data_IF_865837020297
#
_entry.id   IF_865837020297
#
_cell.length_a   1.000
_cell.length_b   1.000
_cell.length_c   1.000
_cell.angle_alpha   90.00
_cell.angle_beta   90.00
_cell.angle_gamma   90.00
#
_symmetry.space_group_name_H-M   'P 1'
#
loop_
_entity.id
_entity.type
_entity.pdbx_description
1 polymer ?
#
# COMPACT_ATOMS: atom_id res chain seq x y z
N UNK A 1 38.60 8.51 45.34
CA UNK A 1 39.46 8.52 44.89
C UNK A 1 38.95 8.48 43.37
N UNK A 2 39.93 8.76 42.47
CA UNK A 2 39.23 9.22 40.83
C UNK A 2 38.92 8.49 40.15
N UNK A 3 37.53 7.62 40.23
CA UNK A 3 37.14 6.81 39.29
C UNK A 3 37.12 7.22 37.83
N UNK A 4 37.47 8.65 37.74
CA UNK A 4 37.63 8.86 36.16
C UNK A 4 39.16 8.59 35.58
N UNK A 5 40.28 8.51 36.74
CA UNK A 5 41.39 7.92 36.40
C UNK A 5 41.84 6.93 36.03
N UNK A 6 40.75 5.52 36.29
CA UNK A 6 40.47 4.55 36.32
C UNK A 6 40.40 4.30 34.94
N UNK A 7 38.86 5.09 34.59
CA UNK A 7 38.25 4.99 33.43
C UNK A 7 39.56 5.39 32.25
N UNK A 8 40.04 6.61 32.37
CA UNK A 8 41.54 6.95 31.34
C UNK A 8 42.16 6.02 31.27
N UNK A 9 43.13 5.01 32.17
CA UNK A 9 43.94 4.07 32.38
C UNK A 9 43.51 2.99 31.33
N UNK A 10 41.98 2.55 31.68
CA UNK A 10 41.07 1.71 30.84
C UNK A 10 41.16 2.35 29.35
N UNK A 11 40.89 2.81 28.95
CA UNK A 11 40.98 3.84 27.70
C UNK A 11 42.30 3.76 26.68
N UNK A 12 43.14 4.23 27.66
CA UNK A 12 44.58 4.11 27.54
C UNK A 12 44.98 2.70 26.88
N UNK A 13 44.80 1.58 27.95
CA UNK A 13 45.07 0.31 27.51
C UNK A 13 44.33 -0.51 26.60
N UNK A 14 43.42 0.36 26.30
CA UNK A 14 42.72 -0.38 24.95
C UNK A 14 43.45 0.17 23.41
N UNK A 15 44.21 1.03 23.66
CA UNK A 15 44.51 1.96 22.61
C UNK A 15 45.98 1.13 22.01
N UNK A 16 46.15 1.00 20.53
CA UNK A 16 46.77 0.44 20.08
C UNK A 16 47.82 1.35 19.73
N UNK A 17 49.37 1.26 19.77
CA UNK A 17 50.20 2.45 18.92
C UNK A 17 50.12 2.48 17.89
N UNK A 18 49.72 3.44 17.25
CA UNK A 18 49.49 3.70 15.69
C UNK A 18 49.82 5.07 15.97
N UNK A 19 51.06 5.85 15.13
CA UNK A 19 51.31 7.34 15.11
C UNK A 19 50.36 7.72 13.89
N UNK A 20 50.06 8.98 13.72
CA UNK A 20 49.25 9.51 12.45
C UNK A 20 48.49 10.50 13.68
N UNK A 21 49.19 11.78 12.35
CA UNK A 21 49.12 13.24 13.07
C UNK A 21 47.23 14.08 12.86
N UNK A 22 46.83 14.18 13.53
CA UNK A 22 45.48 14.63 14.00
C UNK A 22 44.47 15.68 13.08
N UNK A 23 44.49 15.44 11.87
CA UNK A 23 43.47 16.11 10.88
C UNK A 23 41.44 16.27 11.14
N UNK A 24 40.92 17.81 11.65
CA UNK A 24 39.64 17.18 12.14
C UNK A 24 38.46 17.61 11.13
N UNK A 25 38.65 16.70 10.12
CA UNK A 25 37.72 16.30 8.87
C UNK A 25 37.45 15.35 8.02
N UNK A 26 36.80 14.31 8.99
CA UNK A 26 35.97 13.45 8.47
C UNK A 26 35.85 12.34 10.21
N UNK A 27 34.59 12.62 10.55
CA UNK A 27 34.21 11.74 11.63
C UNK A 27 34.19 10.05 10.91
N UNK A 28 35.02 9.66 10.21
CA UNK A 28 35.62 8.19 9.96
C UNK A 28 35.96 7.98 10.98
N UNK A 29 35.00 7.80 12.15
CA UNK A 29 35.05 6.66 13.54
C UNK A 29 35.43 5.50 13.40
N UNK A 30 36.75 5.51 12.68
CA UNK A 30 36.96 3.71 12.57
C UNK A 30 37.06 3.00 13.70
N UNK A 31 35.72 2.64 14.60
CA UNK A 31 35.71 1.89 15.74
C UNK A 31 35.10 0.63 14.71
N UNK A 32 36.42 -0.20 14.26
CA UNK A 32 35.98 -1.82 13.60
C UNK A 32 35.32 -2.62 15.12
N UNK A 33 34.78 -2.33 15.76
CA UNK A 33 33.76 -3.23 16.89
C UNK A 33 33.78 -4.51 15.85
N UNK A 34 34.16 -5.37 16.05
CA UNK A 34 34.68 -6.86 16.36
C UNK A 34 33.33 -7.22 17.23
N UNK A 35 31.75 -7.49 16.47
CA UNK A 35 30.61 -7.81 17.10
C UNK A 35 30.25 -8.93 17.99
N UNK A 36 31.15 -10.02 17.26
CA UNK A 36 31.09 -11.52 17.70
C UNK A 36 31.88 -11.70 18.80
N UNK A 37 33.02 -11.25 18.88
CA UNK A 37 34.43 -11.34 20.10
C UNK A 37 33.48 -10.47 20.88
N UNK A 38 32.88 -9.18 21.12
CA UNK A 38 32.55 -8.72 22.02
C UNK A 38 31.17 -8.98 22.58
N UNK A 39 30.26 -9.50 22.02
CA UNK A 39 29.31 -10.49 22.78
C UNK A 39 30.07 -11.60 23.28
N UNK A 40 30.74 -12.75 22.86
CA UNK A 40 31.36 -13.51 23.33
C UNK A 40 32.04 -12.79 24.73
N UNK A 41 33.16 -12.43 24.77
CA UNK A 41 34.10 -11.17 25.79
C UNK A 41 32.54 -10.70 26.94
N UNK A 42 31.08 -10.37 27.02
CA UNK A 42 30.61 -9.76 27.38
C UNK A 42 29.72 -11.30 28.01
N UNK A 43 29.68 -12.66 27.52
CA UNK A 43 28.97 -13.62 27.90
C UNK A 43 29.86 -14.60 28.66
N UNK A 44 31.06 -14.10 28.50
CA UNK A 44 31.80 -14.79 29.69
C UNK A 44 32.35 -13.92 30.84
N UNK A 45 32.01 -12.88 31.02
CA UNK A 45 31.94 -11.68 31.99
C UNK A 45 30.25 -11.71 32.76
N UNK A 46 29.67 -12.21 32.21
CA UNK A 46 28.36 -12.31 33.09
C UNK A 46 28.67 -13.47 33.97
N UNK A 47 29.19 -14.56 33.07
CA UNK A 47 29.63 -15.78 33.45
C UNK A 47 30.45 -15.81 35.35
N UNK A 48 31.58 -15.16 34.67
CA UNK A 48 32.45 -14.65 35.63
C UNK A 48 31.68 -13.88 37.09
N UNK A 49 30.69 -12.92 36.52
CA UNK A 49 30.93 -11.71 37.54
C UNK A 49 30.53 -12.08 38.78
N UNK A 50 29.65 -12.95 39.32
CA UNK A 50 29.40 -13.80 40.44
C UNK A 50 30.61 -13.77 40.91
N UNK A 51 31.84 -14.02 40.73
CA UNK A 51 33.04 -14.58 41.55
C UNK A 51 33.92 -13.08 41.33
N UNK A 52 33.15 -12.44 41.65
CA UNK A 52 33.77 -10.41 41.66
C UNK A 52 33.53 -9.93 42.93
N UNK A 53 34.42 -9.33 44.04
CA UNK A 53 34.05 -8.79 44.85
C UNK A 53 32.82 -7.93 45.10
N UNK A 54 32.09 -7.64 45.91
CA UNK A 54 30.33 -7.01 45.63
C UNK A 54 30.27 -5.79 46.09
N UNK A 55 31.74 -5.23 45.80
CA UNK A 55 32.37 -3.88 46.03
C UNK A 55 32.44 -3.38 44.19
N UNK A 56 32.50 -4.06 43.60
CA UNK A 56 32.79 -4.37 41.79
C UNK A 56 31.28 -4.30 41.46
N UNK A 57 30.14 -5.34 41.70
CA UNK A 57 29.19 -6.10 41.03
C UNK A 57 28.67 -5.26 40.31
N UNK A 58 28.12 -3.74 41.08
CA UNK A 58 27.80 -2.55 40.79
C UNK A 58 27.94 -1.89 39.25
N UNK A 59 29.21 -1.39 39.43
CA UNK A 59 30.16 -1.26 38.23
C UNK A 59 29.91 -2.08 36.95
N UNK A 60 30.41 -3.31 37.36
CA UNK A 60 30.77 -4.51 36.25
C UNK A 60 29.85 -4.41 35.48
N UNK A 61 28.17 -4.42 36.38
CA UNK A 61 26.72 -4.72 35.73
C UNK A 61 26.61 -3.93 34.62
N UNK A 62 26.68 -1.62 35.47
CA UNK A 62 26.74 -1.05 34.51
C UNK A 62 27.45 -0.94 33.15
N UNK A 63 29.19 -1.33 33.26
CA UNK A 63 29.79 -1.34 31.96
C UNK A 63 29.20 -2.58 31.17
N UNK A 64 28.43 -3.30 31.13
CA UNK A 64 27.76 -4.46 31.01
C UNK A 64 27.22 -3.98 29.37
N UNK A 65 25.83 -3.38 30.52
CA UNK A 65 25.18 -2.73 29.86
C UNK A 65 25.46 -1.62 29.03
N UNK A 66 26.32 -0.82 29.40
CA UNK A 66 26.61 0.43 28.37
C UNK A 66 27.47 -0.50 26.96
N UNK A 67 28.20 -1.51 27.09
CA UNK A 67 28.79 -1.89 26.27
C UNK A 67 28.02 -2.63 25.28
N UNK A 68 26.66 -3.25 25.77
CA UNK A 68 25.41 -3.93 25.13
C UNK A 68 24.62 -2.87 24.50
N UNK A 69 24.46 -1.36 24.92
CA UNK A 69 24.10 -0.71 24.26
C UNK A 69 24.42 0.23 23.42
N UNK A 70 26.09 0.27 23.74
CA UNK A 70 27.14 0.56 22.04
C UNK A 70 27.26 -0.16 20.89
N UNK A 71 26.65 -1.84 21.28
CA UNK A 71 26.89 -2.62 20.13
C UNK A 71 25.86 -2.43 19.17
N UNK A 72 24.65 -2.21 20.23
CA UNK A 72 23.38 -1.94 19.26
C UNK A 72 23.53 -1.16 18.12
N UNK A 73 23.88 0.33 19.02
CA UNK A 73 24.02 1.19 18.49
C UNK A 73 24.72 1.18 16.76
N UNK A 74 26.07 0.49 17.31
CA UNK A 74 27.12 0.24 16.30
C UNK A 74 26.47 -0.67 15.33
N UNK A 75 25.38 -1.84 15.46
CA UNK A 75 25.14 -2.60 14.89
C UNK A 75 24.03 -2.04 13.47
N UNK A 76 23.06 -0.81 14.65
CA UNK A 76 21.88 -0.21 13.30
C UNK A 76 22.80 1.03 12.58
N UNK A 77 24.25 1.44 13.08
CA UNK A 77 24.76 2.24 11.99
C UNK A 77 24.99 1.64 11.02
N UNK A 78 25.98 0.32 11.63
CA UNK A 78 25.96 -0.65 10.09
C UNK A 78 24.72 -0.82 9.25
N UNK A 79 24.05 -1.27 9.49
CA UNK A 79 22.69 -1.41 9.09
C UNK A 79 22.27 -0.23 8.28
N UNK A 80 21.82 0.37 8.79
CA UNK A 80 21.77 1.65 8.13
C UNK A 80 22.76 2.37 6.84
N UNK A 81 24.30 2.16 6.74
CA UNK A 81 25.10 2.41 6.31
C UNK A 81 25.44 1.68 5.24
N UNK A 82 24.82 0.30 5.51
CA UNK A 82 24.53 -0.50 4.11
C UNK A 82 24.33 -0.07 2.86
N UNK A 83 25.26 0.20 1.71
CA UNK A 83 24.44 0.66 0.83
C UNK A 83 23.51 0.06 -0.51
N UNK A 84 23.71 -1.09 0.08
CA UNK A 84 22.29 -2.60 -0.50
C UNK A 84 20.89 -2.48 0.16
N UNK A 85 21.18 -1.62 0.47
CA UNK A 85 19.72 -1.15 1.34
C UNK A 85 18.23 -1.40 0.06
N UNK A 86 19.04 -1.53 -0.97
CA UNK A 86 17.80 -1.41 -2.15
C UNK A 86 17.21 -3.15 -2.77
N UNK A 87 15.67 -2.54 -1.69
CA UNK A 87 15.13 -4.17 -1.26
C UNK A 87 14.23 -4.32 -2.96
N UNK A 88 13.91 -3.35 -3.79
CA UNK A 88 13.40 -3.32 -4.80
C UNK A 88 14.37 -2.88 -5.63
N UNK A 89 14.66 -3.95 -6.96
CA UNK A 89 16.06 -3.28 -7.90
C UNK A 89 15.35 -2.88 -9.23
N UNK A 90 14.40 -3.60 -8.99
CA UNK A 90 12.99 -3.55 -10.68
C UNK A 90 12.00 -3.17 -10.63
N UNK A 91 11.49 -2.71 -12.04
CA UNK A 91 10.05 -2.35 -11.54
C UNK A 91 9.41 -3.22 -12.49
N UNK A 92 8.29 -3.47 -12.08
CA UNK A 92 7.80 -4.28 -13.29
C UNK A 92 6.89 -3.46 -14.38
N UNK A 93 7.29 -3.13 -15.13
CA UNK A 93 6.25 -2.44 -16.18
C UNK A 93 4.66 -2.82 -16.21
N UNK A 94 3.78 -1.86 -15.77
CA UNK A 94 2.42 -2.23 -16.02
C UNK A 94 1.70 -1.03 -16.81
N UNK A 95 0.74 -1.16 -17.89
CA UNK A 95 0.11 -0.38 -18.52
C UNK A 95 -0.26 0.52 -18.24
N UNK A 96 -1.02 0.72 -17.39
CA UNK A 96 -2.22 2.01 -16.75
C UNK A 96 -2.03 1.77 -15.46
N UNK A 97 -2.84 2.65 -14.57
CA UNK A 97 -2.59 2.80 -13.12
C UNK A 97 -3.56 2.35 -12.34
N UNK A 98 -4.92 1.91 -13.04
CA UNK A 98 -5.76 0.96 -12.63
C UNK A 98 -5.41 -0.13 -12.81
N UNK A 99 -4.63 -1.26 -13.54
CA UNK A 99 -4.13 -2.39 -13.67
C UNK A 99 -3.40 -2.12 -12.74
N UNK A 100 -1.82 -1.13 -12.35
CA UNK A 100 -1.41 -1.23 -11.22
C UNK A 100 -1.88 -1.37 -9.57
N UNK A 101 -2.82 -0.45 -9.77
CA UNK A 101 -3.92 -0.95 -8.40
C UNK A 101 -4.32 -1.92 -8.17
N UNK A 102 -4.89 -2.64 -8.98
CA UNK A 102 -5.37 -4.05 -9.42
C UNK A 102 -4.06 -5.41 -8.79
N UNK A 103 -3.15 -5.11 -9.06
CA UNK A 103 -1.85 -6.37 -8.84
C UNK A 103 -1.45 -5.33 -7.26
N UNK A 104 -1.64 -4.37 -7.06
CA UNK A 104 -0.98 -4.02 -5.67
C UNK A 104 -2.34 -4.31 -4.91
N UNK A 105 -3.32 -4.51 -5.09
CA UNK A 105 -4.55 -4.91 -4.15
C UNK A 105 -4.76 -6.78 -3.67
N UNK A 106 -4.48 -7.23 -5.17
CA UNK A 106 -4.07 -8.39 -5.09
C UNK A 106 -2.94 -9.26 -4.83
N UNK A 107 -2.27 -8.54 -4.52
CA UNK A 107 -1.02 -9.16 -3.91
C UNK A 107 -1.21 -8.95 -2.67
N UNK A 108 -1.71 -7.87 -1.99
CA UNK A 108 -2.20 -7.97 -0.61
C UNK A 108 -2.83 -9.13 0.03
N UNK A 109 -4.33 -9.10 -0.65
CA UNK A 109 -4.96 -9.81 -0.65
C UNK A 109 -4.70 -11.06 -0.31
N UNK A 110 -3.30 -11.77 -1.60
CA UNK A 110 -2.59 -13.28 -1.37
C UNK A 110 -1.83 -13.38 -0.31
N UNK A 111 -1.25 -12.59 0.36
CA UNK A 111 -0.35 -12.71 1.02
C UNK A 111 -0.56 -11.95 2.97
N UNK A 112 -1.56 -11.43 2.64
CA UNK A 112 -2.28 -11.38 4.01
C UNK A 112 -3.80 -11.37 4.32
N UNK A 113 -4.04 -11.91 5.63
CA UNK A 113 -5.39 -12.42 6.31
C UNK A 113 -6.26 -11.44 6.17
N UNK A 114 -7.52 -11.66 5.98
CA UNK A 114 -8.58 -10.65 6.07
C UNK A 114 -8.31 -9.38 7.49
N UNK A 115 -8.68 -10.00 8.86
CA UNK A 115 -8.27 -9.32 9.42
C UNK A 115 -7.04 -8.58 9.91
N UNK A 116 -6.16 -8.89 8.94
CA UNK A 116 -4.79 -8.14 9.26
C UNK A 116 -4.94 -6.97 7.92
N UNK A 117 -5.38 -7.49 7.12
CA UNK A 117 -5.82 -5.63 6.25
C UNK A 117 -6.52 -4.74 6.33
N UNK A 118 -8.05 -5.15 7.31
CA UNK A 118 -8.85 -4.37 7.99
C UNK A 118 -7.99 -3.71 9.02
N UNK A 119 -6.87 -3.94 9.54
CA UNK A 119 -6.44 -3.06 10.42
C UNK A 119 -5.48 -1.77 10.02
N UNK A 120 -5.21 -1.93 8.66
CA UNK A 120 -4.58 -0.88 7.69
C UNK A 120 -5.49 0.62 7.21
N UNK A 121 -6.92 0.34 7.75
CA UNK A 121 -7.71 1.18 8.17
C UNK A 121 -8.44 1.64 6.81
N UNK A 122 -8.36 3.27 6.13
CA UNK A 122 -8.94 3.36 4.66
C UNK A 122 -8.14 2.89 3.82
N UNK A 123 -6.92 2.26 3.75
CA UNK A 123 -6.26 1.70 2.63
C UNK A 123 -7.26 0.06 2.23
N UNK A 124 -7.16 -0.69 3.67
CA UNK A 124 -8.05 -2.09 3.80
C UNK A 124 -9.32 -1.93 2.68
N UNK A 125 -9.96 -0.87 3.26
CA UNK A 125 -11.64 -0.65 2.42
C UNK A 125 -11.05 -0.59 0.95
N UNK A 126 -10.23 0.53 0.18
CA UNK A 126 -10.18 0.50 -0.77
C UNK A 126 -9.32 -0.83 -1.42
N UNK A 127 -8.37 -1.95 -1.06
CA UNK A 127 -7.68 -3.39 -1.05
C UNK A 127 -8.65 -4.51 -1.30
N UNK A 128 -9.48 -4.11 -0.43
CA UNK A 128 -10.79 -5.22 -0.33
C UNK A 128 -12.16 -4.79 -1.39
N UNK A 129 -12.40 -3.74 -2.12
CA UNK A 129 -13.20 -3.39 -2.92
C UNK A 129 -12.53 -2.47 -4.47
N UNK A 130 -11.69 -3.07 -4.46
CA UNK A 130 -10.52 -2.87 -5.61
C UNK A 130 -11.13 -3.00 -6.88
N UNK A 131 -11.76 -4.62 -6.83
CA UNK A 131 -12.77 -5.19 -8.08
C UNK A 131 -13.97 -4.57 -8.30
N UNK A 132 -14.60 -4.25 -7.10
CA UNK A 132 -16.05 -3.13 -7.80
C UNK A 132 -15.84 -1.87 -8.31
N UNK A 133 -14.27 -0.99 -7.63
CA UNK A 133 -13.71 0.27 -8.45
C UNK A 133 -13.38 -0.20 -9.70
N UNK A 134 -12.96 -0.98 -9.93
CA UNK A 134 -12.35 -1.46 -11.49
C UNK A 134 -13.50 -1.79 -12.11
N UNK A 135 -14.60 -2.23 -11.81
CA UNK A 135 -15.92 -2.47 -12.40
C UNK A 135 -16.72 -1.21 -12.75
N UNK A 136 -16.65 -0.52 -11.96
CA UNK A 136 -17.25 0.99 -12.36
C UNK A 136 -16.47 1.93 -12.79
N UNK A 137 -15.12 1.45 -12.89
CA UNK A 137 -14.24 2.44 -13.97
C UNK A 137 -14.51 1.81 -15.57
N UNK A 138 -14.79 0.36 -15.62
CA UNK A 138 -14.44 -0.04 -16.98
C UNK A 138 -16.50 0.11 -17.20
N UNK A 139 -17.08 0.80 -16.18
CA UNK A 139 -18.63 1.24 -16.84
C UNK A 139 -18.71 2.46 -17.25
N UNK A 140 -17.74 2.88 -16.44
CA UNK A 140 -17.75 4.47 -16.62
C UNK A 140 -17.21 4.97 -17.93
N UNK A 141 -16.17 4.12 -18.71
CA UNK A 141 -15.21 4.07 -20.02
C UNK A 141 -16.31 3.34 -21.03
N UNK A 142 -17.12 2.52 -20.40
CA UNK A 142 -18.39 2.37 -21.74
C UNK A 142 -19.43 3.08 -21.91
N UNK A 143 -19.41 3.90 -21.18
CA UNK A 143 -20.56 5.36 -21.19
C UNK A 143 -19.97 6.29 -21.71
N UNK A 144 -18.63 7.00 -21.68
CA UNK A 144 -17.98 8.00 -22.61
C UNK A 144 -17.56 7.43 -24.10
N UNK A 145 -17.66 6.01 -24.51
CA UNK A 145 -16.93 5.43 -25.52
C UNK A 145 -18.64 5.40 -26.10
N UNK A 146 -19.82 4.91 -25.97
CA UNK A 146 -20.52 4.83 -26.29
C UNK A 146 -21.96 5.55 -25.59
N UNK A 147 -22.16 6.66 -26.00
CA UNK A 147 -23.28 7.13 -25.33
C UNK A 147 -24.49 6.62 -25.63
N UNK A 148 -24.88 6.16 -26.20
CA UNK A 148 -26.35 5.64 -26.87
C UNK A 148 -26.56 4.44 -25.94
N UNK A 149 -25.86 4.35 -25.06
CA UNK A 149 -25.97 2.80 -24.29
C UNK A 149 -26.98 3.41 -23.03
N UNK A 150 -27.49 4.24 -23.03
CA UNK A 150 -28.45 4.88 -21.88
C UNK A 150 -29.37 4.84 -22.17
N UNK A 151 -29.88 5.12 -23.89
CA UNK A 151 -30.93 5.47 -24.27
C UNK A 151 -31.92 4.10 -24.30
N UNK A 152 -30.98 2.53 -23.91
CA UNK A 152 -31.69 1.81 -23.85
C UNK A 152 -31.90 0.92 -22.68
N UNK A 153 -33.55 0.84 -21.62
CA UNK A 153 -33.42 0.57 -20.64
C UNK A 153 -32.66 -0.94 -19.97
N UNK A 154 -32.72 -1.72 -20.94
CA UNK A 154 -32.17 -2.75 -20.94
C UNK A 154 -30.93 -3.23 -21.20
N UNK A 155 -29.92 -1.85 -21.32
CA UNK A 155 -28.78 -1.39 -21.72
C UNK A 155 -28.39 -1.23 -20.36
N UNK A 156 -29.11 -0.24 -19.75
CA UNK A 156 -28.67 0.23 -18.45
C UNK A 156 -28.16 -0.82 -17.42
N UNK A 157 -29.80 -2.28 -17.06
CA UNK A 157 -29.41 -2.89 -16.58
C UNK A 157 -27.96 -3.78 -16.52
N UNK A 158 -27.53 -4.30 -17.30
CA UNK A 158 -26.43 -4.91 -18.03
C UNK A 158 -24.95 -4.28 -17.62
N UNK A 159 -25.58 -3.00 -17.15
CA UNK A 159 -23.83 -2.01 -16.13
C UNK A 159 -24.66 -1.89 -15.16
N UNK A 160 -25.48 -1.87 -14.48
CA UNK A 160 -25.64 -1.49 -13.20
C UNK A 160 -25.65 -3.18 -12.17
N UNK A 161 -25.42 -4.31 -13.10
CA UNK A 161 -26.06 -5.37 -12.91
C UNK A 161 -24.51 -5.98 -12.05
N UNK A 162 -23.33 -5.37 -12.27
CA UNK A 162 -21.78 -6.02 -12.04
C UNK A 162 -21.59 -5.11 -10.61
N UNK A 163 -22.09 -4.08 -10.84
CA UNK A 163 -21.97 -3.21 -9.34
C UNK A 163 -22.51 -2.94 -8.11
N UNK A 164 -24.11 -3.84 -8.37
CA UNK A 164 -24.85 -4.34 -6.94
C UNK A 164 -24.43 -5.55 -6.44
N UNK A 165 -23.71 -6.21 -6.82
CA UNK A 165 -23.38 -7.46 -6.94
C UNK A 165 -24.61 -8.81 -7.02
N UNK A 166 -24.24 -9.98 -6.16
CA UNK A 166 -25.67 -10.76 -6.68
C UNK A 166 -26.28 -10.58 -5.39
N UNK A 167 -26.69 -9.26 -4.95
CA UNK A 167 -27.92 -8.71 -3.99
C UNK A 167 -29.28 -9.11 -4.60
N UNK A 168 -30.07 -10.47 -4.52
CA UNK A 168 -31.07 -10.59 -5.41
C UNK A 168 -32.25 -9.54 -4.52
N UNK A 169 -32.38 -9.05 -3.95
CA UNK A 169 -33.10 -7.97 -3.49
C UNK A 169 -33.29 -7.05 -4.29
N UNK A 170 -32.25 -6.54 -4.18
CA UNK A 170 -31.49 -4.92 -5.07
C UNK A 170 -31.81 -5.22 -6.19
N UNK A 171 -31.56 -5.94 -7.05
CA UNK A 171 -32.29 -6.40 -8.18
C UNK A 171 -33.40 -6.67 -8.80
N UNK A 172 -34.16 -7.33 -8.04
CA UNK A 172 -35.76 -7.27 -7.89
C UNK A 172 -36.11 -5.57 -7.67
N UNK A 173 -35.67 -5.01 -7.14
CA UNK A 173 -36.48 -3.36 -7.01
C UNK A 173 -35.96 -2.90 -8.33
N UNK A 174 -34.56 -2.82 -8.93
CA UNK A 174 -34.59 -1.75 -10.04
C UNK A 174 -35.21 -2.58 -11.65
N UNK A 175 -35.41 -4.39 -11.05
CA UNK A 175 -36.04 -4.71 -11.89
C UNK A 175 -37.87 -4.12 -12.30
N UNK A 176 -38.51 -3.56 -11.00
CA UNK A 176 -39.42 -2.67 -11.14
C UNK A 176 -39.18 -1.68 -11.36
N UNK A 177 -38.08 -0.85 -11.14
CA UNK A 177 -38.31 0.67 -11.27
C UNK A 177 -38.17 1.03 -13.15
N UNK A 178 -37.33 -0.07 -13.74
CA UNK A 178 -37.14 -0.18 -14.99
C UNK A 178 -38.61 -0.41 -16.04
N UNK A 179 -39.84 -1.47 -14.85
CA UNK A 179 -40.62 -2.03 -15.60
C UNK A 179 -41.77 -0.51 -15.61
N UNK A 180 -41.17 0.23 -14.27
CA UNK A 180 -42.22 1.48 -14.34
C UNK A 180 -41.92 2.37 -15.46
N UNK A 181 -40.72 2.71 -15.60
CA UNK A 181 -39.65 3.67 -16.74
C UNK A 181 -39.91 3.38 -17.63
N UNK A 182 -40.35 2.28 -18.38
CA UNK A 182 -41.07 1.74 -19.87
C UNK A 182 -42.46 1.43 -19.67
N UNK A 183 -43.21 1.42 -18.59
CA UNK A 183 -44.66 1.74 -18.78
C UNK A 183 -44.72 3.54 -19.37
N UNK A 184 -43.90 3.91 -17.94
CA UNK A 184 -44.15 5.81 -18.20
C UNK A 184 -43.84 6.26 -19.77
N UNK A 185 -42.70 5.31 -19.94
CA UNK A 185 -42.35 5.42 -22.03
C UNK A 185 -43.37 5.60 -22.81
N UNK A 186 -44.09 3.89 -22.56
CA UNK A 186 -45.37 3.80 -23.22
C UNK A 186 -46.37 4.77 -23.30
N UNK A 187 -46.48 5.14 -21.91
CA UNK A 187 -47.92 6.62 -21.74
C UNK A 187 -47.71 7.67 -22.39
N UNK A 188 -46.26 7.91 -22.42
CA UNK A 188 -45.96 9.43 -22.82
C UNK A 188 -45.92 9.38 -24.35
N UNK A 189 -46.58 8.35 -25.70
CA UNK A 189 -46.07 8.02 -26.54
C UNK A 189 -48.03 8.89 -27.43
N UNK A 190 -47.34 9.96 -28.05
CA UNK A 190 -48.63 10.92 -28.06
C UNK A 190 -49.77 10.22 -29.15
N UNK A 191 -51.25 9.98 -28.82
CA UNK A 191 -52.25 9.66 -29.77
C UNK A 191 -52.42 10.46 -30.60
N UNK A 192 -51.75 9.93 -31.77
CA UNK A 192 -52.70 10.53 -32.65
C UNK A 192 -51.87 10.49 -34.15
N UNK A 193 -52.43 9.68 -34.96
CA UNK A 193 -52.44 9.37 -36.03
C UNK A 193 -53.13 7.91 -36.97
N UNK A 194 -54.45 8.27 -37.56
CA UNK A 194 -55.73 7.52 -37.92
C UNK A 194 -55.55 8.37 -39.26
N UNK A 195 -54.33 8.24 -40.02
CA UNK A 195 -54.45 8.66 -41.53
C UNK A 195 -55.69 8.70 -42.47
N UNK A 196 -56.34 9.63 -42.88
CA UNK A 196 -57.08 9.95 -43.62
C UNK A 196 -56.77 9.40 -44.98
N UNK A 197 -57.80 8.39 -46.10
CA UNK A 197 -57.70 7.94 -47.20
C UNK A 197 -57.70 8.76 -47.99
N UNK A 198 -56.48 9.05 -48.97
CA UNK A 198 -56.67 9.61 -50.15
C UNK A 198 -57.71 9.18 -50.98
N UNK A 199 -58.40 10.69 -51.41
CA UNK A 199 -58.99 10.29 -52.81
C UNK A 199 -58.11 10.91 -53.73
N UNK A 200 -57.81 9.86 -54.92
CA UNK A 200 -57.28 10.73 -56.10
C UNK A 200 -58.89 11.38 -57.18
N UNK A 201 -57.98 12.61 -57.60
CA UNK A 201 -58.91 12.97 -59.00
C UNK A 201 -58.31 13.99 -59.50
N UNK A 202 -57.86 13.28 -60.87
CA UNK A 202 -57.11 13.71 -62.03
C UNK A 202 -57.75 15.25 -62.77
N UNK A 203 -56.67 15.45 -63.76
CA UNK A 203 -57.34 16.62 -64.67
C UNK A 203 -57.72 18.14 -64.19
N UNK A 204 -56.58 19.02 -64.99
CA UNK A 204 -56.26 19.13 -66.16
C UNK A 204 -55.61 20.14 -66.30
N UNK A 205 -53.97 19.85 -67.04
CA UNK A 205 -53.39 21.16 -67.22
C UNK A 205 -54.20 22.21 -68.90
N UNK A 206 -54.04 23.53 -68.81
CA UNK A 206 -54.35 24.59 -69.55
C UNK A 206 -53.24 24.97 -69.87
N UNK A 207 -52.91 24.80 -71.06
CA UNK A 207 -51.85 25.80 -71.62
C UNK A 207 -51.76 25.58 -73.26
N UNK A 208 -52.27 26.84 -74.35
CA UNK A 208 -52.29 27.17 -75.56
C UNK A 208 -52.79 25.93 -76.49
#
# INVERSE_FOLDING_TARGET
MNNILVLFLFIILLKEKKRGTLTLTSMDMGFDIDIKRTKEKIKMLKKIGPYFPEEYIASINKAIIITEKMLKIYETINFVQQKDNMYITESIPIKNHQERLSYIANTIQKDFAREEIKRLGYVADLILQVDRFNKMVNVLNSFTSNPDLLKDTNNMFKILEPLLGKDEKEMKKIKEMTKMMNILKALDQPKGNKEKKEYKEDKKEENL
#
